data_IF_919481430841
#
_entry.id   IF_919481430841
#
_cell.length_a   1.000
_cell.length_b   1.000
_cell.length_c   1.000
_cell.angle_alpha   90.00
_cell.angle_beta   90.00
_cell.angle_gamma   90.00
#
_symmetry.space_group_name_H-M   'P 1'
#
loop_
_entity.id
_entity.type
_entity.pdbx_description
1 polymer ?
#
# COMPACT_ATOMS: atom_id res chain seq x y z
N UNK A 1 -20.74 -5.72 8.79
CA UNK A 1 -20.74 -4.74 7.18
C UNK A 1 -20.43 -6.46 6.18
N UNK A 2 -21.03 -6.19 4.87
CA UNK A 2 -20.65 -6.76 4.02
C UNK A 2 -19.53 -6.46 2.86
N UNK A 3 -18.70 -6.17 2.69
CA UNK A 3 -17.03 -5.62 2.57
C UNK A 3 -16.56 -6.23 1.11
N UNK A 4 -16.63 -5.94 0.14
CA UNK A 4 -15.81 -6.10 -1.46
C UNK A 4 -14.63 -5.69 -1.15
N UNK A 5 -13.80 -6.58 -1.29
CA UNK A 5 -12.79 -6.07 -1.40
C UNK A 5 -11.95 -6.70 -2.56
N UNK A 6 -11.09 -5.97 -3.10
CA UNK A 6 -10.08 -6.50 -4.07
C UNK A 6 -8.58 -6.20 -3.91
N UNK A 7 -7.78 -7.03 -4.17
CA UNK A 7 -6.65 -7.32 -4.07
C UNK A 7 -6.28 -8.13 -2.65
N UNK A 8 -7.80 -8.69 -2.19
CA UNK A 8 -7.27 -9.72 -1.10
C UNK A 8 -6.03 -10.77 -0.90
N UNK A 9 -5.74 -11.07 -1.96
CA UNK A 9 -4.56 -12.24 -1.99
C UNK A 9 -3.34 -11.52 -2.24
N UNK A 10 -3.26 -10.18 -1.72
CA UNK A 10 -1.57 -9.39 -1.86
C UNK A 10 -1.32 -9.42 -0.33
N UNK A 11 -0.29 -8.48 -0.19
CA UNK A 11 0.60 -8.74 1.21
C UNK A 11 -0.30 -7.78 2.28
N UNK A 12 -0.99 -6.69 1.88
CA UNK A 12 -2.34 -5.65 2.96
C UNK A 12 -3.41 -7.18 2.87
N UNK A 13 -3.75 -7.49 1.70
CA UNK A 13 -5.25 -8.17 1.86
C UNK A 13 -5.28 -9.69 2.70
N UNK A 14 -4.06 -10.17 2.67
CA UNK A 14 -3.96 -11.09 3.53
C UNK A 14 -3.86 -11.00 4.87
N UNK A 15 -3.34 -9.65 5.27
CA UNK A 15 -3.28 -10.16 6.49
C UNK A 15 -4.73 -8.94 7.13
N UNK A 16 -5.64 -8.07 6.32
CA UNK A 16 -6.97 -7.45 6.78
C UNK A 16 -8.22 -8.27 6.14
N UNK A 17 -8.23 -9.41 5.78
CA UNK A 17 -9.04 -10.15 5.94
C UNK A 17 -9.76 -11.38 7.40
N UNK A 18 -8.31 -11.46 7.65
CA UNK A 18 -8.59 -12.45 9.23
C UNK A 18 -9.51 -11.43 10.27
N UNK A 19 -8.83 -10.47 10.30
CA UNK A 19 -9.06 -8.82 10.99
C UNK A 19 -10.46 -8.33 10.90
N UNK A 20 -10.87 -8.10 9.33
CA UNK A 20 -12.33 -8.43 9.44
C UNK A 20 -13.19 -9.32 9.95
N UNK A 21 -13.22 -10.61 9.24
CA UNK A 21 -13.54 -11.82 9.81
C UNK A 21 -14.09 -12.02 11.36
N UNK A 22 -12.94 -11.82 12.05
CA UNK A 22 -13.14 -11.46 13.57
C UNK A 22 -13.91 -10.35 14.00
N UNK A 23 -14.15 -9.64 13.38
CA UNK A 23 -14.48 -8.30 13.58
C UNK A 23 -15.99 -8.71 13.26
N UNK A 24 -16.46 -9.56 13.01
CA UNK A 24 -17.54 -10.22 12.48
C UNK A 24 -18.64 -9.58 11.13
N UNK A 25 -17.53 -9.41 10.09
CA UNK A 25 -17.66 -8.86 8.83
C UNK A 25 -17.96 -9.78 7.70
N UNK A 26 -18.86 -9.55 6.87
CA UNK A 26 -18.90 -10.85 5.72
C UNK A 26 -17.94 -10.30 5.01
N UNK A 27 -16.69 -10.66 4.38
CA UNK A 27 -15.94 -10.39 3.05
C UNK A 27 -15.93 -11.26 1.55
N UNK A 28 -16.08 -9.99 0.34
CA UNK A 28 -16.62 -10.96 -1.04
C UNK A 28 -15.02 -10.14 -1.31
N UNK A 29 -14.16 -11.20 -1.72
CA UNK A 29 -12.67 -10.74 -2.86
C UNK A 29 -13.34 -11.09 -4.06
N UNK A 30 -13.09 -9.77 -4.96
CA UNK A 30 -12.85 -9.63 -6.52
C UNK A 30 -11.29 -10.18 -7.11
N UNK A 31 -11.34 -11.32 -7.69
CA UNK A 31 -9.96 -11.76 -7.78
C UNK A 31 -10.05 -12.39 -9.53
N UNK A 32 -9.00 -12.40 -10.68
CA UNK A 32 -9.28 -12.92 -11.68
C UNK A 32 -8.95 -14.28 -11.99
N UNK A 33 -8.47 -15.04 -10.48
CA UNK A 33 -7.98 -16.27 -10.63
C UNK A 33 -8.63 -16.93 -8.83
N UNK A 34 -9.92 -17.11 -8.76
CA UNK A 34 -10.87 -18.00 -7.92
C UNK A 34 -10.52 -19.25 -7.45
N UNK A 35 -9.64 -20.06 -8.21
CA UNK A 35 -9.33 -21.02 -7.70
C UNK A 35 -8.11 -21.26 -7.17
N UNK A 36 -7.23 -19.77 -7.61
CA UNK A 36 -5.84 -19.87 -6.58
C UNK A 36 -6.05 -18.93 -5.49
N UNK A 37 -6.97 -18.21 -5.44
CA UNK A 37 -7.32 -17.75 -4.40
C UNK A 37 -8.09 -18.75 -3.42
N UNK A 38 -8.95 -19.38 -3.81
CA UNK A 38 -9.49 -20.16 -2.49
C UNK A 38 -8.82 -20.89 -2.03
N UNK A 39 -7.31 -21.45 -2.96
CA UNK A 39 -6.39 -22.31 -1.91
C UNK A 39 -5.55 -21.41 -0.94
N UNK A 40 -5.71 -20.13 -0.48
CA UNK A 40 -4.95 -18.89 -0.25
C UNK A 40 -5.72 -18.27 0.96
N UNK A 41 -7.13 -18.25 0.81
CA UNK A 41 -7.86 -17.46 1.64
C UNK A 41 -8.59 -18.37 2.36
N UNK A 42 -9.26 -17.43 4.11
CA UNK A 42 -10.15 -18.27 4.70
C UNK A 42 -11.39 -18.83 3.70
N UNK A 43 -11.59 -20.11 3.96
CA UNK A 43 -12.82 -20.27 3.81
C UNK A 43 -14.61 -19.57 3.53
N UNK A 44 -14.23 -18.55 4.38
CA UNK A 44 -15.67 -18.21 4.65
C UNK A 44 -15.32 -16.75 3.66
N UNK A 45 -14.07 -16.70 3.22
CA UNK A 45 -14.95 -15.33 2.35
C UNK A 45 -15.41 -15.86 0.79
N UNK A 46 -16.13 -15.11 0.41
CA UNK A 46 -16.96 -15.38 -1.15
C UNK A 46 -16.14 -14.76 -1.94
N UNK A 47 -16.05 -15.46 -3.17
CA UNK A 47 -15.20 -14.92 -3.92
C UNK A 47 -16.14 -15.01 -5.60
N UNK A 48 -15.84 -13.31 -5.93
CA UNK A 48 -16.05 -12.68 -7.25
C UNK A 48 -15.03 -13.71 -8.48
N UNK A 49 -15.53 -13.79 -9.07
CA UNK A 49 -14.27 -13.34 -10.80
C UNK A 49 -14.43 -12.21 -11.41
N UNK A 50 -13.57 -11.21 -10.65
CA UNK A 50 -13.38 -9.90 -11.57
C UNK A 50 -15.04 -8.93 -11.99
N UNK A 51 -15.86 -9.13 -11.03
CA UNK A 51 -16.92 -8.59 -10.92
C UNK A 51 -18.30 -9.24 -12.16
N UNK A 52 -17.68 -10.41 -12.65
CA UNK A 52 -18.77 -11.00 -13.76
C UNK A 52 -20.09 -11.39 -13.06
N UNK A 53 -20.78 -10.78 -13.83
CA UNK A 53 -22.08 -10.93 -13.93
C UNK A 53 -22.78 -9.77 -12.47
N UNK A 54 -21.71 -8.65 -11.88
CA UNK A 54 -22.25 -8.13 -11.30
C UNK A 54 -22.40 -6.27 -11.56
N UNK A 55 -23.55 -5.15 -11.85
CA UNK A 55 -23.99 -4.55 -12.71
C UNK A 55 -23.86 -3.03 -11.39
N UNK A 56 -24.15 -3.39 -10.08
CA UNK A 56 -24.11 -2.63 -9.11
C UNK A 56 -23.71 -3.30 -7.96
N UNK A 57 -24.11 -2.23 -6.98
CA UNK A 57 -23.05 -3.02 -5.70
C UNK A 57 -23.87 -2.76 -3.85
N UNK A 58 -25.83 -2.88 -4.56
CA UNK A 58 -26.86 -2.36 -3.65
C UNK A 58 -26.84 -3.36 -2.54
N UNK A 59 -25.73 -4.62 -2.17
CA UNK A 59 -25.72 -5.52 -1.12
C UNK A 59 -24.36 -5.50 -0.29
N UNK A 60 -23.67 -4.48 -0.98
CA UNK A 60 -22.27 -3.88 -0.18
C UNK A 60 -22.22 -2.97 0.44
N UNK A 61 -21.84 -2.88 1.64
CA UNK A 61 -21.38 -1.76 2.63
C UNK A 61 -20.24 -1.40 2.44
N UNK A 62 -19.72 -1.47 1.94
CA UNK A 62 -18.04 -1.01 2.15
C UNK A 62 -17.60 -1.63 1.01
N UNK A 63 -16.42 -0.72 0.21
CA UNK A 63 -15.70 -1.10 -0.95
C UNK A 63 -13.97 -0.79 -0.21
N UNK A 64 -13.17 -2.30 -0.12
CA UNK A 64 -11.70 -1.96 -0.33
C UNK A 64 -10.88 -2.18 -1.45
N UNK A 65 -10.45 -1.26 -1.69
CA UNK A 65 -10.01 -1.37 -3.46
C UNK A 65 -8.41 -1.34 -3.27
N UNK A 66 -7.73 -2.64 -3.32
CA UNK A 66 -6.37 -2.68 -2.70
C UNK A 66 -5.33 -3.38 -4.19
N UNK A 67 -5.99 -3.79 -4.68
CA UNK A 67 -5.57 -4.51 -6.17
C UNK A 67 -4.86 -3.52 -6.77
N UNK A 68 -3.52 -4.06 -7.31
CA UNK A 68 -2.83 -3.34 -8.61
C UNK A 68 -1.72 -4.48 -8.72
N UNK A 69 -1.01 -4.16 -10.11
CA UNK A 69 0.01 -4.83 -10.59
C UNK A 69 1.50 -4.31 -9.64
N UNK A 70 2.24 -5.23 -8.96
CA UNK A 70 3.45 -5.18 -8.03
C UNK A 70 4.40 -3.97 -9.22
N UNK A 71 4.88 -2.93 -8.25
CA UNK A 71 5.55 -1.76 -8.47
C UNK A 71 6.86 -2.42 -9.11
N UNK A 72 7.80 -2.90 -7.86
CA UNK A 72 8.82 -3.19 -8.05
C UNK A 72 9.13 -4.28 -8.76
N UNK A 73 8.82 -4.89 -9.43
CA UNK A 73 8.83 -6.47 -9.24
C UNK A 73 9.49 -6.39 -10.45
N UNK A 74 9.49 -5.36 -11.65
CA UNK A 74 10.02 -5.39 -13.06
C UNK A 74 10.61 -4.02 -13.30
N UNK A 75 11.75 -4.35 -14.39
CA UNK A 75 11.85 -2.86 -15.01
C UNK A 75 10.65 -2.09 -15.78
N UNK A 76 11.17 -0.55 -15.13
CA UNK A 76 10.00 -0.08 -16.32
C UNK A 76 10.13 0.50 -18.15
N UNK A 77 9.62 -0.46 -18.57
CA UNK A 77 8.95 -0.77 -20.25
C UNK A 77 8.17 0.35 -20.21
N UNK A 78 7.74 0.56 -21.32
CA UNK A 78 6.42 1.69 -21.47
C UNK A 78 5.50 0.62 -21.69
N UNK A 79 5.65 -0.84 -21.82
CA UNK A 79 4.35 -1.35 -21.77
C UNK A 79 4.57 -1.44 -20.03
N UNK A 80 5.62 -1.98 -19.47
CA UNK A 80 5.45 -1.95 -18.10
C UNK A 80 4.46 -1.08 -17.25
N UNK A 81 4.99 0.00 -17.47
CA UNK A 81 3.85 1.37 -17.16
C UNK A 81 2.72 1.36 -17.64
N UNK A 82 1.92 0.94 -18.61
CA UNK A 82 0.78 0.73 -19.32
C UNK A 82 0.07 -0.16 -18.21
N UNK A 83 0.66 -1.42 -18.06
CA UNK A 83 0.37 -2.49 -16.93
C UNK A 83 -0.02 -1.82 -15.77
N UNK A 84 1.25 -1.08 -15.04
CA UNK A 84 0.85 -0.48 -13.54
C UNK A 84 -0.07 0.45 -13.15
N UNK A 85 -0.59 1.56 -14.79
CA UNK A 85 -1.47 2.18 -14.69
C UNK A 85 -3.33 1.51 -14.75
N UNK A 86 -3.11 1.00 -16.10
CA UNK A 86 -4.46 -0.22 -16.27
C UNK A 86 -4.77 -0.51 -15.25
N UNK A 87 -3.79 -1.68 -14.57
CA UNK A 87 -4.38 -2.37 -13.50
C UNK A 87 -4.77 -1.91 -12.17
N UNK A 88 -4.70 -0.38 -12.32
CA UNK A 88 -4.86 0.45 -11.36
C UNK A 88 -6.27 1.27 -11.94
N UNK A 89 -6.56 2.04 -12.46
CA UNK A 89 -7.28 3.04 -13.42
C UNK A 89 -8.46 2.26 -14.13
N UNK A 90 -8.02 0.97 -14.43
CA UNK A 90 -9.39 0.55 -15.06
C UNK A 90 -10.53 -0.31 -13.92
N UNK A 91 -9.34 -0.79 -13.19
CA UNK A 91 -10.19 -1.88 -11.87
C UNK A 91 -11.35 -0.71 -11.04
N UNK A 92 -10.41 0.64 -10.99
CA UNK A 92 -11.04 1.41 -10.23
C UNK A 92 -12.09 2.33 -10.75
N UNK A 93 -12.45 2.88 -12.30
CA UNK A 93 -13.38 3.02 -13.21
C UNK A 93 -14.26 1.93 -12.72
N UNK A 94 -14.14 0.94 -13.19
CA UNK A 94 -15.32 -0.36 -13.08
C UNK A 94 -15.97 0.01 -11.82
N UNK A 95 -15.23 0.00 -10.55
CA UNK A 95 -15.44 0.08 -9.05
C UNK A 95 -16.49 1.27 -9.32
N UNK A 96 -16.11 2.27 -9.44
CA UNK A 96 -16.94 3.18 -9.05
C UNK A 96 -18.17 3.70 -10.11
N UNK A 97 -18.35 3.06 -11.51
CA UNK A 97 -19.44 2.66 -11.91
C UNK A 97 -20.26 2.00 -11.70
N UNK A 98 -19.71 0.74 -10.86
CA UNK A 98 -20.50 -0.34 -9.94
C UNK A 98 -21.05 0.75 -9.06
N UNK A 99 -20.66 1.53 -7.96
CA UNK A 99 -21.22 2.52 -7.00
C UNK A 99 -22.14 3.34 -7.82
N UNK A 100 -22.22 4.34 -8.69
CA UNK A 100 -22.91 4.91 -9.26
C UNK A 100 -24.04 4.32 -9.58
N UNK A 101 -24.18 2.75 -10.27
CA UNK A 101 -25.34 1.85 -10.80
C UNK A 101 -26.18 1.59 -9.47
N UNK A 102 -25.26 1.78 -8.22
CA UNK A 102 -26.19 1.21 -7.09
C UNK A 102 -27.56 2.09 -6.72
N UNK A 103 -28.40 1.85 -6.20
CA UNK A 103 -29.62 2.14 -5.72
C UNK A 103 -29.28 3.06 -3.96
N UNK A 104 -28.72 1.68 -3.87
CA UNK A 104 -28.19 1.70 -2.35
C UNK A 104 -26.45 1.63 -2.41
N UNK A 105 -25.71 2.38 -2.69
CA UNK A 105 -24.35 2.35 -2.60
C UNK A 105 -23.71 2.31 -1.40
N UNK A 106 -22.23 1.63 -1.59
CA UNK A 106 -21.76 1.59 -0.24
C UNK A 106 -21.41 3.23 0.16
N UNK A 107 -21.42 2.73 1.91
CA UNK A 107 -21.33 4.10 2.23
C UNK A 107 -19.64 4.32 2.12
N UNK A 108 -18.84 3.83 1.80
CA UNK A 108 -17.29 3.91 1.53
C UNK A 108 -17.02 3.01 0.69
N UNK A 109 -16.04 3.95 -0.21
CA UNK A 109 -14.94 3.59 -1.09
C UNK A 109 -13.12 3.84 -0.02
N UNK A 110 -12.55 2.88 0.42
CA UNK A 110 -11.35 2.64 0.92
C UNK A 110 -9.99 2.69 -0.67
N UNK A 111 -9.84 3.32 -1.07
CA UNK A 111 -9.19 3.12 -2.23
C UNK A 111 -7.69 3.41 -1.97
N UNK A 112 -6.59 1.98 -2.79
CA UNK A 112 -5.16 1.98 -2.73
C UNK A 112 -4.82 3.44 -3.20
N UNK A 113 -3.46 4.13 -2.89
CA UNK A 113 -2.46 5.11 -3.71
C UNK A 113 -1.30 4.80 -2.70
N UNK A 114 -0.18 5.65 -3.28
CA UNK A 114 1.26 5.36 -2.09
C UNK A 114 1.50 6.93 -2.33
N UNK A 115 3.00 6.57 -1.39
CA UNK A 115 3.48 7.78 -0.93
C UNK A 115 4.20 8.18 -2.07
N UNK A 116 4.18 7.77 -3.71
CA UNK A 116 4.57 8.00 -4.81
C UNK A 116 3.53 8.96 -5.03
N UNK A 117 3.01 9.20 -4.97
CA UNK A 117 1.98 10.50 -5.09
C UNK A 117 3.13 11.76 -5.48
N UNK A 118 4.03 12.09 -4.44
CA UNK A 118 4.56 12.73 -3.72
C UNK A 118 6.40 13.18 -4.55
N UNK A 119 6.38 12.00 -5.24
CA UNK A 119 7.92 12.11 -6.34
C UNK A 119 8.58 12.22 -4.80
N UNK A 120 9.51 12.38 -5.12
CA UNK A 120 11.61 12.79 -4.65
C UNK A 120 11.35 13.74 -4.17
N UNK A 121 11.04 14.01 -2.97
CA UNK A 121 11.04 15.47 -2.25
C UNK A 121 12.28 15.15 -1.24
N UNK A 122 13.37 14.41 -1.41
CA UNK A 122 14.10 14.42 -0.60
C UNK A 122 14.29 14.51 0.91
N UNK A 123 14.81 15.86 2.12
CA UNK A 123 14.28 15.82 3.34
C UNK A 123 13.23 16.56 3.34
N UNK A 124 12.43 17.41 2.23
CA UNK A 124 11.20 18.23 2.65
C UNK A 124 10.21 16.87 3.45
N UNK A 125 9.45 18.10 4.58
CA UNK A 125 8.79 17.01 5.55
C UNK A 125 7.54 17.03 4.27
N UNK A 126 6.49 15.85 4.20
CA UNK A 126 5.36 15.78 3.11
C UNK A 126 4.22 15.38 3.84
N UNK A 127 3.53 16.19 4.09
CA UNK A 127 2.14 16.09 4.80
C UNK A 127 1.08 15.72 3.44
N UNK A 128 -0.08 14.99 3.76
CA UNK A 128 -1.24 14.97 3.14
C UNK A 128 -1.98 16.36 2.29
N UNK A 129 -1.32 17.21 2.27
CA UNK A 129 -1.90 18.60 1.37
C UNK A 129 -0.50 19.45 1.19
N UNK A 130 1.21 18.74 0.51
CA UNK A 130 1.97 19.11 0.24
C UNK A 130 1.74 18.70 -1.33
N UNK A 131 1.96 19.92 -1.95
CA UNK A 131 2.33 19.69 -3.64
C UNK A 131 2.77 18.44 -4.39
N UNK A 132 2.57 17.62 -4.87
CA UNK A 132 3.57 17.10 -5.68
C UNK A 132 4.53 17.12 -6.13
N UNK A 133 5.79 16.57 -6.41
CA UNK A 133 6.42 16.43 -7.76
C UNK A 133 6.23 15.67 -9.15
N UNK A 134 6.45 16.48 -9.95
CA UNK A 134 5.67 15.95 -11.56
C UNK A 134 6.93 14.66 -12.03
N UNK A 135 6.28 13.28 -11.37
CA UNK A 135 7.12 12.37 -11.80
C UNK A 135 6.44 10.67 -12.55
N UNK A 136 6.65 9.56 -12.76
CA UNK A 136 5.31 8.42 -13.40
C UNK A 136 5.13 8.52 -12.30
N UNK A 137 5.32 7.76 -10.76
CA UNK A 137 4.97 7.85 -9.64
C UNK A 137 3.74 8.57 -9.06
N UNK A 138 3.86 9.61 -9.36
CA UNK A 138 3.36 10.92 -8.93
C UNK A 138 1.55 10.98 -10.25
N UNK A 139 2.00 11.12 -11.58
CA UNK A 139 0.88 10.53 -12.27
C UNK A 139 0.39 9.57 -12.24
N UNK A 140 0.57 8.59 -11.95
CA UNK A 140 0.21 7.28 -11.69
C UNK A 140 -0.67 7.25 -10.59
N UNK A 141 -0.15 7.92 -9.27
CA UNK A 141 -1.51 7.62 -8.08
C UNK A 141 -2.26 9.02 -8.30
N UNK A 142 -2.17 10.10 -8.72
CA UNK A 142 -2.96 11.56 -8.82
C UNK A 142 -3.97 10.48 -9.68
N UNK A 143 -3.95 10.09 -11.05
CA UNK A 143 -5.11 9.98 -11.59
C UNK A 143 -5.79 9.32 -10.98
N UNK A 144 -5.06 7.82 -10.00
CA UNK A 144 -5.79 6.53 -9.53
C UNK A 144 -6.55 7.52 -8.68
N UNK A 145 -5.90 8.31 -7.60
CA UNK A 145 -7.04 9.10 -6.47
C UNK A 145 -8.09 9.77 -7.57
N UNK A 146 -7.53 10.29 -8.30
CA UNK A 146 -8.87 10.95 -9.15
C UNK A 146 -10.03 10.69 -9.44
N UNK A 147 -9.66 9.25 -10.31
CA UNK A 147 -10.65 7.76 -10.41
C UNK A 147 -11.31 7.51 -8.95
N UNK A 148 -10.82 7.14 -8.29
CA UNK A 148 -11.52 6.86 -7.01
C UNK A 148 -12.08 7.89 -6.36
N UNK A 149 -12.30 9.44 -6.59
CA UNK A 149 -13.26 10.48 -5.81
C UNK A 149 -14.17 10.44 -6.61
N UNK A 150 -14.43 10.31 -7.97
CA UNK A 150 -15.77 10.25 -8.90
C UNK A 150 -16.58 9.70 -8.26
N UNK A 151 -16.33 8.51 -7.16
CA UNK A 151 -16.82 7.64 -6.52
C UNK A 151 -17.99 8.54 -4.95
N UNK A 152 -17.21 10.01 -4.88
CA UNK A 152 -17.61 10.35 -3.56
C UNK A 152 -18.64 11.08 -3.74
N UNK A 153 -19.82 10.87 -2.48
CA UNK A 153 -21.32 11.69 -2.77
C UNK A 153 -22.28 11.90 -1.26
N UNK A 154 -22.73 12.24 -1.30
CA UNK A 154 -23.66 12.68 0.32
C UNK A 154 -23.50 10.60 0.43
N UNK A 155 -23.65 9.99 -0.13
CA UNK A 155 -23.71 8.65 0.37
C UNK A 155 -23.03 7.58 0.07
N UNK A 156 -21.93 8.19 -0.38
CA UNK A 156 -20.46 7.22 -0.23
C UNK A 156 -18.87 8.36 -0.51
N UNK A 157 -18.71 8.35 1.14
CA UNK A 157 -17.39 8.90 1.68
C UNK A 157 -16.11 8.14 0.57
N UNK A 158 -15.03 8.64 0.11
CA UNK A 158 -14.00 8.29 -0.47
C UNK A 158 -12.50 8.44 0.52
N UNK A 159 -11.65 7.28 0.85
CA UNK A 159 -10.51 7.18 1.57
C UNK A 159 -9.56 7.01 0.74
N UNK A 160 -8.86 7.96 0.71
CA UNK A 160 -7.16 7.09 -0.15
C UNK A 160 -6.13 7.25 0.71
N UNK A 161 -5.44 5.58 0.36
CA UNK A 161 -4.21 5.32 1.02
C UNK A 161 -2.97 5.51 0.39
N UNK A 162 -2.24 6.65 0.41
CA UNK A 162 -1.25 7.03 0.44
C UNK A 162 0.05 6.33 1.40
N UNK A 163 0.11 5.00 0.95
CA UNK A 163 0.53 3.68 1.33
C UNK A 163 2.41 3.70 1.36
N UNK A 164 3.36 4.00 2.15
CA UNK A 164 4.11 4.08 2.36
C UNK A 164 5.16 2.24 2.30
N UNK A 165 5.93 2.38 2.82
CA UNK A 165 7.25 0.71 2.81
C UNK A 165 5.92 -0.03 3.76
N UNK A 166 4.93 -1.08 3.44
CA UNK A 166 4.98 -1.87 4.51
C UNK A 166 5.45 -3.00 4.93
N UNK A 167 5.94 -2.97 6.02
CA UNK A 167 6.57 -4.24 7.05
C UNK A 167 5.90 -5.61 7.25
N UNK A 168 6.32 -6.45 6.48
CA UNK A 168 5.55 -7.19 6.86
C UNK A 168 6.17 -8.73 6.59
N UNK A 169 5.97 -9.74 7.43
CA UNK A 169 6.31 -11.00 7.38
C UNK A 169 6.27 -11.39 5.70
N UNK A 170 7.17 -12.12 5.45
CA UNK A 170 7.92 -13.04 4.02
C UNK A 170 7.56 -11.92 2.69
N UNK A 171 7.18 -11.05 2.95
CA UNK A 171 6.76 -10.16 1.37
C UNK A 171 7.30 -8.57 1.79
N UNK A 172 6.46 -7.97 0.74
CA UNK A 172 7.38 -6.54 -0.04
C UNK A 172 8.46 -6.44 0.12
N UNK A 173 8.95 -5.07 0.81
CA UNK A 173 10.32 -5.09 0.60
C UNK A 173 11.66 -6.30 1.41
N UNK A 174 10.89 -6.15 2.63
CA UNK A 174 11.52 -7.49 3.32
C UNK A 174 12.12 -9.33 3.04
N UNK A 175 10.53 -9.22 1.83
CA UNK A 175 10.95 -10.61 1.23
C UNK A 175 11.70 -10.42 0.24
N UNK A 176 12.61 -9.39 -0.59
CA UNK A 176 13.66 -8.68 -1.19
C UNK A 176 14.79 -8.68 -0.65
N UNK A 177 14.92 -8.14 0.74
CA UNK A 177 16.30 -7.63 1.18
C UNK A 177 16.64 -9.00 2.06
N UNK A 178 15.76 -9.54 2.79
CA UNK A 178 16.10 -10.51 3.60
C UNK A 178 17.23 -11.34 3.28
N UNK A 179 17.13 -11.73 2.32
CA UNK A 179 18.43 -13.26 1.71
C UNK A 179 19.56 -12.47 1.48
N UNK A 180 19.74 -11.55 0.96
CA UNK A 180 20.87 -10.69 1.29
C UNK A 180 21.96 -10.10 2.18
N UNK A 181 20.31 -9.80 3.48
CA UNK A 181 21.07 -9.58 4.48
C UNK A 181 21.72 -10.82 5.51
N UNK A 182 20.73 -11.71 5.07
CA UNK A 182 20.78 -12.91 5.78
C UNK A 182 22.46 -13.73 5.50
N UNK A 183 23.14 -13.78 4.46
CA UNK A 183 24.02 -13.76 3.87
C UNK A 183 25.41 -13.04 4.37
N UNK A 184 24.62 -11.97 4.89
CA UNK A 184 26.33 -10.56 5.56
C UNK A 184 26.18 -9.55 4.22
N UNK A 185 25.72 -9.99 3.17
CA UNK A 185 26.03 -8.98 1.85
C UNK A 185 24.82 -7.56 2.14
N UNK A 186 24.03 -7.21 3.33
CA UNK A 186 23.12 -6.39 3.33
C UNK A 186 24.19 -5.12 3.18
N UNK A 187 23.16 -4.16 3.11
CA UNK A 187 23.63 -2.45 3.48
C UNK A 187 23.13 -1.21 3.15
N UNK A 188 23.84 -0.17 3.10
CA UNK A 188 22.67 1.05 2.71
C UNK A 188 22.41 0.90 1.02
N UNK A 189 21.87 1.67 0.73
CA UNK A 189 21.96 1.96 -0.75
C UNK A 189 22.18 3.27 -1.20
N UNK A 190 22.95 3.32 -2.33
CA UNK A 190 23.51 4.50 -2.93
C UNK A 190 24.01 5.32 -1.54
N UNK A 191 23.01 6.94 -1.55
CA UNK A 191 23.77 7.62 -0.60
C UNK A 191 23.47 7.19 0.80
N UNK A 192 22.41 6.35 1.12
CA UNK A 192 21.78 5.95 2.47
C UNK A 192 20.76 7.40 2.98
N UNK A 193 21.04 8.49 2.34
CA UNK A 193 20.59 9.81 2.75
C UNK A 193 18.76 9.68 2.27
N UNK A 194 18.68 8.88 1.63
CA UNK A 194 17.33 8.86 1.11
C UNK A 194 16.06 8.73 2.47
N UNK A 195 14.96 9.36 2.26
CA UNK A 195 13.82 8.52 3.64
C UNK A 195 13.03 7.57 2.89
N UNK A 196 12.70 6.66 3.92
CA UNK A 196 11.82 5.36 4.08
C UNK A 196 10.63 5.98 4.97
N UNK A 197 9.51 6.18 3.90
CA UNK A 197 8.21 6.42 5.12
C UNK A 197 7.62 5.31 5.06
N UNK A 198 7.72 4.64 6.35
CA UNK A 198 7.26 2.94 6.14
C UNK A 198 6.18 2.75 7.11
N UNK A 199 5.94 1.68 7.27
CA UNK A 199 4.17 1.42 8.35
C UNK A 199 4.45 -0.48 8.24
N UNK A 200 4.19 -0.27 10.05
CA UNK A 200 4.14 -1.43 10.51
C UNK A 200 2.88 -2.44 9.97
N UNK A 201 2.66 -3.77 9.50
CA UNK A 201 1.39 -4.16 8.75
C UNK A 201 0.17 -4.45 9.66
N UNK A 202 0.62 -4.67 10.92
CA UNK A 202 -0.35 -4.01 11.81
C UNK A 202 -1.17 -2.85 12.21
N UNK A 203 -0.08 -1.88 11.94
CA UNK A 203 -0.82 -0.42 11.86
C UNK A 203 -1.68 -0.22 10.50
N UNK A 204 -1.03 -0.59 9.52
CA UNK A 204 -1.76 -0.41 8.15
C UNK A 204 -2.86 -1.15 7.98
N UNK A 205 -3.25 -2.22 8.74
CA UNK A 205 -4.53 -2.90 8.90
C UNK A 205 -5.52 -2.16 9.80
N UNK A 206 -4.94 -1.99 10.95
CA UNK A 206 -6.01 -0.78 11.95
C UNK A 206 -6.07 0.84 11.16
N UNK A 207 -5.10 1.22 10.47
CA UNK A 207 -5.56 2.12 9.62
C UNK A 207 -6.64 2.22 8.79
N UNK A 208 -6.82 1.27 8.09
CA UNK A 208 -7.79 0.77 7.49
C UNK A 208 -9.15 0.57 7.94
N UNK A 209 -8.98 -0.53 9.23
CA UNK A 209 -10.47 -0.37 10.07
C UNK A 209 -10.63 0.66 10.73
N UNK A 210 -9.77 1.54 11.07
CA UNK A 210 -10.15 3.17 12.13
C UNK A 210 -10.86 3.80 10.66
N UNK A 211 -10.27 4.12 9.54
CA UNK A 211 -11.42 4.63 8.68
C UNK A 211 -12.35 3.76 8.00
N UNK A 212 -12.23 2.68 8.21
CA UNK A 212 -13.72 2.12 7.95
C UNK A 212 -15.12 2.14 8.63
N UNK A 213 -14.62 2.45 9.76
CA UNK A 213 -15.06 3.03 11.63
C UNK A 213 -15.51 4.47 11.62
N UNK A 214 -15.39 5.22 10.84
CA UNK A 214 -15.04 6.60 11.50
C UNK A 214 -15.70 7.15 9.94
N UNK A 215 -16.53 8.18 10.15
CA UNK A 215 -16.52 9.36 9.12
C UNK A 215 -15.06 10.24 8.94
N UNK A 216 -14.82 9.73 7.93
CA UNK A 216 -12.96 10.61 7.37
C UNK A 216 -12.99 10.42 6.10
N UNK A 217 -12.70 11.45 5.14
CA UNK A 217 -12.52 11.24 3.72
C UNK A 217 -11.74 12.02 3.47
N UNK A 218 -11.05 11.48 1.98
CA UNK A 218 -10.02 12.30 1.31
C UNK A 218 -8.57 11.30 1.80
N UNK A 219 -7.36 11.92 1.00
CA UNK A 219 -6.04 11.17 1.49
C UNK A 219 -5.46 11.18 2.68
N UNK A 220 -4.82 9.96 3.20
CA UNK A 220 -4.20 9.61 3.88
C UNK A 220 -3.02 9.05 3.93
N UNK A 221 -1.76 9.49 5.17
CA UNK A 221 -0.45 9.47 4.72
C UNK A 221 -0.35 7.68 6.15
N UNK A 222 -0.73 6.13 4.75
CA UNK A 222 -0.63 5.13 5.63
C UNK A 222 0.78 5.01 5.62
N UNK A 223 1.90 6.05 6.73
CA UNK A 223 3.25 5.31 6.76
C UNK A 223 3.37 5.50 8.60
N UNK A 224 4.30 5.33 8.95
CA UNK A 224 4.47 5.62 10.72
C UNK A 224 4.73 7.30 10.91
N UNK A 225 4.87 7.66 12.39
CA UNK A 225 5.36 8.80 12.49
C UNK A 225 6.40 9.19 12.25
N UNK A 226 7.31 8.11 12.22
CA UNK A 226 9.16 8.49 12.20
C UNK A 226 9.44 7.69 10.47
N UNK A 227 10.02 8.59 9.84
CA UNK A 227 10.38 8.12 8.80
C UNK A 227 11.99 8.23 8.93
N UNK A 228 12.63 6.89 8.57
CA UNK A 228 13.89 7.21 8.43
C UNK A 228 14.82 7.61 7.38
N UNK A 229 16.11 7.58 7.22
CA UNK A 229 17.06 6.91 6.31
C UNK A 229 16.83 5.89 6.33
N UNK A 230 17.56 5.59 4.75
CA UNK A 230 17.87 4.11 4.32
C UNK A 230 19.14 3.50 4.57
N UNK A 231 20.60 4.03 5.13
CA UNK A 231 21.00 3.60 6.08
C UNK A 231 20.76 2.91 7.70
N UNK A 232 19.85 4.27 7.98
CA UNK A 232 18.70 3.89 9.83
C UNK A 232 18.56 2.21 9.48
N UNK A 233 17.24 2.38 8.43
CA UNK A 233 16.69 1.11 7.67
C UNK A 233 17.90 -0.16 7.74
N UNK A 234 19.19 0.24 6.87
CA UNK A 234 19.88 -1.25 7.09
C UNK A 234 20.22 -1.63 7.81
N UNK A 235 21.00 -0.69 8.67
CA UNK A 235 21.46 -1.44 10.35
C UNK A 235 20.34 -1.74 11.09
N UNK A 236 19.35 -1.12 11.18
CA UNK A 236 18.28 -1.64 12.32
C UNK A 236 17.61 -3.13 11.00
N UNK A 237 17.67 -3.17 9.92
CA UNK A 237 17.09 -4.89 9.84
C UNK A 237 18.33 -5.46 9.50
N UNK A 238 20.01 -5.13 9.98
CA UNK A 238 21.14 -6.20 10.15
C UNK A 238 20.56 -6.56 11.57
N UNK A 239 20.74 -5.33 11.99
CA UNK A 239 20.35 -5.78 13.86
C UNK A 239 19.27 -6.67 14.33
N UNK A 240 17.97 -6.55 13.58
CA UNK A 240 17.08 -7.71 13.72
C UNK A 240 17.70 -8.80 13.06
N UNK A 241 18.38 -9.02 12.52
CA UNK A 241 18.91 -10.32 11.72
C UNK A 241 19.92 -10.86 12.09
N UNK A 242 20.59 -10.32 13.59
CA UNK A 242 22.01 -10.47 13.90
C UNK A 242 22.99 -10.75 12.80
N UNK A 243 23.38 -9.61 11.54
CA UNK A 243 23.83 -9.90 11.02
C UNK A 243 24.57 -8.23 10.60
N UNK A 244 25.83 -8.07 9.97
CA UNK A 244 26.28 -6.76 10.01
C UNK A 244 25.58 -6.78 8.21
N UNK A 245 25.35 -4.93 8.73
CA UNK A 245 24.63 -4.01 6.93
C UNK A 245 25.96 -3.04 6.78
N UNK A 246 27.15 -3.36 6.32
CA UNK A 246 28.40 -2.39 5.87
C UNK A 246 28.33 -2.84 4.19
N UNK A 247 28.11 -3.66 3.98
CA UNK A 247 28.20 -3.40 1.78
C UNK A 247 27.19 -2.70 1.58
N UNK A 248 27.83 -1.13 1.76
CA UNK A 248 27.12 -0.12 0.66
C UNK A 248 26.82 -0.52 -0.78
N UNK A 249 25.66 -0.67 -1.27
CA UNK A 249 25.27 -0.70 -2.36
C UNK A 249 25.03 0.39 -3.45
N UNK A 250 26.18 0.88 -4.77
CA UNK A 250 26.23 1.91 -5.33
C UNK A 250 25.22 1.54 -5.88
N UNK A 251 24.88 3.39 -6.16
CA UNK A 251 23.42 3.69 -6.99
C UNK A 251 23.48 3.48 -8.32
N UNK A 252 24.54 3.32 -9.06
CA UNK A 252 25.05 2.83 -10.51
C UNK A 252 24.68 1.65 -10.74
N UNK A 253 24.73 0.57 -9.58
CA UNK A 253 24.57 -0.92 -9.75
C UNK A 253 23.17 -0.83 -9.83
N UNK A 254 22.20 0.03 -8.46
CA UNK A 254 20.82 -0.35 -8.77
C UNK A 254 20.20 0.81 -10.10
N UNK A 255 21.11 1.48 -10.33
CA UNK A 255 20.09 1.52 -11.70
C UNK A 255 20.36 1.20 -12.92
N UNK A 256 21.54 0.27 -12.95
CA UNK A 256 21.90 -0.54 -13.91
C UNK A 256 20.87 -1.72 -14.33
N UNK A 257 20.23 -2.26 -12.57
CA UNK A 257 19.48 -3.62 -12.65
C UNK A 257 18.31 -3.08 -12.40
N UNK A 258 17.96 -2.19 -12.10
CA UNK A 258 16.53 -1.53 -12.20
C UNK A 258 15.94 -0.73 -13.17
N UNK A 259 16.66 0.14 -13.77
CA UNK A 259 16.64 1.51 -15.11
C UNK A 259 15.21 2.17 -13.98
N UNK A 260 14.86 3.00 -14.39
CA UNK A 260 13.92 4.05 -14.31
C UNK A 260 13.04 3.54 -13.05
N UNK A 261 12.83 2.68 -12.85
CA UNK A 261 12.39 1.73 -11.56
C UNK A 261 13.25 2.13 -9.82
N UNK A 262 14.47 2.42 -10.55
CA UNK A 262 15.49 2.57 -9.48
C UNK A 262 15.10 4.38 -8.68
N UNK A 263 14.21 5.31 -8.87
CA UNK A 263 13.78 5.90 -8.29
C UNK A 263 13.31 5.35 -6.93
N UNK A 264 12.61 4.11 -6.81
CA UNK A 264 11.86 3.67 -5.73
C UNK A 264 12.57 3.23 -4.62
N UNK A 265 13.85 3.47 -4.92
CA UNK A 265 15.20 2.79 -3.81
C UNK A 265 15.91 3.65 -3.45
N UNK A 266 16.03 4.64 -4.26
CA UNK A 266 17.27 5.78 -4.64
C UNK A 266 16.67 7.55 -4.24
N UNK A 267 15.56 7.22 -4.88
CA UNK A 267 14.53 8.40 -3.50
C UNK A 267 13.89 8.26 -2.90
N UNK A 268 12.99 9.57 -2.20
CA UNK A 268 12.52 8.89 -1.30
C UNK A 268 11.53 10.06 -0.53
N UNK A 269 11.05 9.63 0.39
CA UNK A 269 9.73 11.18 0.92
C UNK A 269 9.81 10.67 2.41
N UNK A 270 10.10 12.32 3.16
CA UNK A 270 9.64 12.62 4.50
C UNK A 270 8.38 12.42 4.81
N UNK A 271 7.05 11.41 4.36
CA UNK A 271 6.00 11.34 4.70
C UNK A 271 5.55 11.38 5.73
N UNK A 272 4.52 11.96 6.83
CA UNK A 272 4.14 11.89 8.53
C UNK A 272 2.91 12.05 7.80
N UNK A 273 1.69 11.50 9.06
CA UNK A 273 0.57 10.77 8.56
C UNK A 273 -0.26 11.91 9.81
N UNK A 274 -0.27 13.22 9.07
CA UNK A 274 -0.60 14.18 9.64
C UNK A 274 -2.49 13.99 10.14
N UNK A 275 -2.91 13.72 9.08
CA UNK A 275 -4.54 13.23 9.23
C UNK A 275 -5.13 12.13 10.09
N UNK A 276 -4.07 10.68 9.96
CA UNK A 276 -4.63 9.65 10.76
C UNK A 276 -4.58 10.33 12.53
N UNK A 277 -3.12 11.16 12.79
CA UNK A 277 -2.42 11.74 14.17
C UNK A 277 -3.54 12.47 14.78
N UNK A 278 -4.40 13.55 13.65
CA UNK A 278 -5.48 14.62 13.76
C UNK A 278 -6.92 13.68 13.87
N UNK A 279 -6.95 13.14 13.39
CA UNK A 279 -8.71 12.03 13.49
C UNK A 279 -8.26 11.08 14.75
N UNK A 280 -6.78 10.99 15.86
CA UNK A 280 -6.68 10.45 16.78
C UNK A 280 -6.85 8.66 16.53
N UNK A 281 -5.83 8.67 15.46
CA UNK A 281 -5.21 7.08 15.65
C UNK A 281 -4.15 7.01 15.82
N UNK A 282 -4.27 5.82 17.00
CA UNK A 282 -3.38 4.91 17.78
C UNK A 282 -2.29 4.41 17.17
N UNK A 283 -1.07 4.86 16.65
CA UNK A 283 -0.36 3.95 16.16
C UNK A 283 0.65 3.13 17.13
N UNK A 284 0.56 1.24 16.67
CA UNK A 284 1.45 0.53 17.91
C UNK A 284 2.68 0.79 17.66
N UNK A 285 3.43 0.71 16.66
CA UNK A 285 4.91 0.78 15.77
C UNK A 285 5.05 1.82 15.80
N UNK A 286 5.93 2.82 16.74
CA UNK A 286 6.77 4.01 16.05
C UNK A 286 8.05 3.88 16.38
N UNK A 287 8.61 2.44 16.98
CA UNK A 287 10.18 1.98 16.93
C UNK A 287 10.34 1.11 15.52
N UNK A 288 11.19 1.53 14.58
CA UNK A 288 11.94 0.71 13.82
C UNK A 288 12.66 -0.53 13.68
N UNK A 289 13.14 -0.43 14.90
CA UNK A 289 14.24 -2.10 15.20
C UNK A 289 12.63 -2.94 16.00
N UNK A 290 12.05 -2.42 16.73
CA UNK A 290 11.02 -3.11 17.10
C UNK A 290 10.11 -3.64 16.22
N UNK A 291 9.54 -2.84 14.86
CA UNK A 291 8.66 -3.43 14.78
C UNK A 291 9.65 -4.55 13.49
N UNK A 292 10.74 -4.20 13.10
CA UNK A 292 11.43 -5.18 12.05
C UNK A 292 11.67 -6.89 13.05
N UNK A 293 11.87 -6.26 14.30
CA UNK A 293 11.73 -8.06 15.54
C UNK A 293 10.68 -8.44 15.09
N UNK A 294 9.40 -7.76 15.83
CA UNK A 294 8.21 -8.27 15.45
C UNK A 294 7.53 -9.12 14.04
N UNK A 295 8.17 -8.37 12.57
CA UNK A 295 7.87 -8.82 11.49
C UNK A 295 9.12 -10.16 10.56
N UNK A 296 10.24 -10.24 11.51
CA UNK A 296 10.97 -11.07 11.43
C UNK A 296 11.52 -12.42 12.01
N UNK A 297 10.26 -12.72 13.33
CA UNK A 297 10.08 -13.71 14.14
C UNK A 297 9.46 -15.00 13.59
#
# INVERSE_FOLDING_TARGET
MKILLTGGTGLIGRHLIPRLLELGHSVTVSTRHPDSARARLDPRVTLWRDFEGHHHLNDIDAVINLAGEPIADKRWTAEQKQRLCHSRWDLTQRLVGLIHASDTPPSVLISGSATGYYGDLGAVVVTEEEPPHNEFTHKLCARWEQIACEAQSERTRVCLLRTGVVLAPRGGILGKMTPAFKLGLGGPIGSGRQYLAWIHIDDMVNGILWLLDNDLRGPFNMVSPYPVHNEQFAHALGHALNRPAIFRVPAAAIRLLMGESAVLVLGGQRALPKRLEAAGFAFRWYDLEEALKDVLR
#
